data_IF_018298242979
#
_entry.id   IF_018298242979
#
_cell.length_a   1.000
_cell.length_b   1.000
_cell.length_c   1.000
_cell.angle_alpha   90.00
_cell.angle_beta   90.00
_cell.angle_gamma   90.00
#
_symmetry.space_group_name_H-M   'P 1'
#
loop_
_entity.id
_entity.type
_entity.pdbx_description
1 polymer ?
#
# COMPACT_ATOMS: atom_id res chain seq x y z
N UNK A 1 -25.24 6.07 65.77
CA UNK A 1 -25.22 6.43 64.42
C UNK A 1 -24.01 5.51 63.91
N UNK A 2 -23.87 4.11 63.35
CA UNK A 2 -22.41 3.64 62.95
C UNK A 2 -22.32 4.29 61.66
N UNK A 3 -20.98 4.67 61.50
CA UNK A 3 -19.95 5.24 60.37
C UNK A 3 -19.30 4.16 59.95
N UNK A 4 -19.92 3.48 58.61
CA UNK A 4 -19.49 2.62 57.66
C UNK A 4 -18.39 3.34 57.02
N UNK A 5 -16.78 2.89 57.47
CA UNK A 5 -16.28 3.32 56.82
C UNK A 5 -15.39 2.12 55.55
N UNK A 6 -15.93 2.07 54.03
CA UNK A 6 -15.05 1.25 53.75
C UNK A 6 -13.83 1.85 52.91
N UNK A 7 -12.84 1.58 53.83
CA UNK A 7 -11.89 2.00 53.62
C UNK A 7 -10.99 1.09 52.62
N UNK A 8 -10.51 0.81 51.26
CA UNK A 8 -10.26 0.34 50.67
C UNK A 8 -8.47 -0.01 51.18
N UNK A 9 -7.99 -1.13 51.29
CA UNK A 9 -6.89 -0.88 52.82
C UNK A 9 -5.33 -0.28 51.24
N UNK A 10 -4.88 0.44 51.74
CA UNK A 10 -3.38 1.12 50.80
C UNK A 10 -2.61 0.09 50.14
N UNK A 11 -2.67 -0.98 50.45
CA UNK A 11 -2.36 -2.59 50.68
C UNK A 11 -3.33 -3.05 48.92
N UNK A 12 -4.28 -2.85 49.24
CA UNK A 12 -5.23 -3.48 48.09
C UNK A 12 -5.63 -2.72 47.05
N UNK A 13 -5.22 -1.31 47.53
CA UNK A 13 -5.21 -0.31 46.02
C UNK A 13 -3.71 -0.26 45.03
N UNK A 14 -2.69 -0.37 46.16
CA UNK A 14 -1.59 -0.90 45.30
C UNK A 14 -1.47 -2.28 44.85
N UNK A 15 -1.81 -2.90 44.90
CA UNK A 15 -2.17 -4.33 44.43
C UNK A 15 -3.22 -4.41 43.47
N UNK A 16 -4.11 -3.34 43.10
CA UNK A 16 -4.99 -3.15 42.28
C UNK A 16 -4.03 -2.47 40.77
N UNK A 17 -3.26 -1.56 41.34
CA UNK A 17 -2.70 -0.75 40.59
C UNK A 17 -1.91 -1.60 39.70
N UNK A 18 -0.85 -2.27 40.16
CA UNK A 18 0.06 -3.32 40.03
C UNK A 18 -1.05 -4.21 39.06
N UNK A 19 -1.87 -4.89 39.07
CA UNK A 19 -2.27 -5.70 38.19
C UNK A 19 -2.95 -4.88 37.07
N UNK A 20 -3.64 -3.62 37.04
CA UNK A 20 -4.23 -2.65 36.25
C UNK A 20 -2.80 -2.60 34.91
N UNK A 21 -1.72 -2.07 35.35
CA UNK A 21 -0.47 -2.03 34.81
C UNK A 21 0.02 -3.15 33.99
N UNK A 22 -0.27 -4.35 34.63
CA UNK A 22 0.29 -5.58 33.37
C UNK A 22 -0.73 -6.04 32.86
N UNK A 23 -2.00 -6.00 32.92
CA UNK A 23 -3.20 -5.99 32.25
C UNK A 23 -2.83 -4.70 30.92
N UNK A 24 -2.50 -3.97 31.08
CA UNK A 24 -2.79 -2.53 30.35
C UNK A 24 -1.25 -2.84 29.61
N UNK A 25 0.07 -2.67 29.45
CA UNK A 25 0.76 -3.71 28.96
C UNK A 25 0.47 -4.69 28.09
N UNK A 26 0.37 -6.40 28.57
CA UNK A 26 -0.53 -6.70 27.69
C UNK A 26 -1.05 -6.55 26.49
N UNK A 27 -2.36 -5.93 27.07
CA UNK A 27 -3.45 -5.45 25.89
C UNK A 27 -2.39 -4.16 24.36
N UNK A 28 -1.89 -3.76 25.29
CA UNK A 28 -1.60 -2.82 24.27
C UNK A 28 -0.74 -2.96 23.42
N UNK A 29 0.03 -4.17 23.76
CA UNK A 29 1.46 -4.77 23.05
C UNK A 29 0.50 -5.93 21.56
N UNK A 30 -0.50 -6.76 22.51
CA UNK A 30 -1.50 -6.87 21.25
C UNK A 30 -2.38 -6.61 20.34
N UNK A 31 -3.04 -5.56 21.12
CA UNK A 31 -3.08 -4.68 19.97
C UNK A 31 -3.07 -3.69 19.11
N UNK A 32 -1.24 -3.86 19.53
CA UNK A 32 -0.52 -2.92 18.70
C UNK A 32 0.23 -3.88 17.10
N UNK A 33 0.04 -5.09 17.71
CA UNK A 33 0.55 -6.15 16.72
C UNK A 33 -0.97 -6.88 15.45
N UNK A 34 -1.67 -6.79 16.02
CA UNK A 34 -3.20 -6.94 15.70
C UNK A 34 -3.72 -6.04 14.54
N UNK A 35 -3.39 -4.68 14.83
CA UNK A 35 -3.06 -3.50 14.02
C UNK A 35 -1.98 -3.58 12.40
N UNK A 36 -0.96 -3.82 13.09
CA UNK A 36 0.10 -3.67 12.18
C UNK A 36 0.01 -5.05 11.13
N UNK A 37 -0.55 -6.67 11.54
CA UNK A 37 -1.08 -7.45 10.77
C UNK A 37 -1.96 -6.97 9.79
N UNK A 38 -3.03 -6.14 10.37
CA UNK A 38 -4.31 -5.64 9.33
C UNK A 38 -3.46 -5.31 8.29
N UNK A 39 -2.94 -3.96 8.79
CA UNK A 39 -2.28 -3.18 7.68
C UNK A 39 -1.35 -3.85 6.72
N UNK A 40 -0.66 -4.81 7.24
CA UNK A 40 0.11 -6.04 6.03
C UNK A 40 -0.93 -6.42 5.00
N UNK A 41 -1.86 -7.10 5.73
CA UNK A 41 -2.88 -7.65 4.93
C UNK A 41 -3.73 -6.76 4.33
N UNK A 42 -4.28 -5.52 4.65
CA UNK A 42 -5.05 -4.74 3.49
C UNK A 42 -3.88 -4.57 2.15
N UNK A 43 -2.24 -3.76 2.90
CA UNK A 43 -1.45 -3.50 1.86
C UNK A 43 -1.49 -5.21 0.74
N UNK A 44 -1.44 -6.12 0.88
CA UNK A 44 -1.39 -7.46 0.23
C UNK A 44 -2.51 -7.29 -0.49
N UNK A 45 -3.62 -7.08 -0.06
CA UNK A 45 -5.23 -7.35 -0.73
C UNK A 45 -4.87 -6.19 -1.73
N UNK A 46 -4.97 -4.59 -1.24
CA UNK A 46 -4.98 -3.87 -2.34
C UNK A 46 -3.67 -4.04 -3.75
N UNK A 47 -2.49 -4.43 -3.41
CA UNK A 47 -1.64 -4.78 -4.25
C UNK A 47 -2.42 -5.71 -5.32
N UNK A 48 -2.75 -6.95 -4.76
CA UNK A 48 -3.62 -8.12 -5.80
C UNK A 48 -4.66 -7.44 -6.59
N UNK A 49 -5.57 -6.68 -6.30
CA UNK A 49 -6.67 -5.89 -6.64
C UNK A 49 -6.21 -4.65 -7.57
N UNK A 50 -5.13 -4.18 -7.63
CA UNK A 50 -4.51 -3.42 -8.71
C UNK A 50 -3.83 -3.51 -9.44
N UNK A 51 -3.23 -5.40 -9.47
CA UNK A 51 -2.74 -6.12 -10.14
C UNK A 51 -4.09 -6.29 -11.12
N UNK A 52 -4.86 -6.69 -10.54
CA UNK A 52 -5.79 -7.38 -11.52
C UNK A 52 -6.22 -6.34 -12.24
N UNK A 53 -6.70 -5.67 -11.99
CA UNK A 53 -7.32 -4.02 -12.42
C UNK A 53 -6.56 -3.63 -14.15
N UNK A 54 -4.63 -3.60 -13.43
CA UNK A 54 -3.89 -3.13 -14.93
C UNK A 54 -4.07 -4.34 -15.42
N UNK A 55 -3.96 -5.95 -15.31
CA UNK A 55 -3.93 -6.41 -16.25
C UNK A 55 -5.44 -6.66 -17.42
N UNK A 56 -6.37 -6.49 -16.12
CA UNK A 56 -7.76 -6.27 -17.44
C UNK A 56 -7.39 -5.05 -17.59
N UNK A 57 -6.99 -3.54 -17.79
CA UNK A 57 -7.30 -2.89 -18.86
C UNK A 57 -5.58 -3.08 -19.51
N UNK A 58 -4.59 -4.16 -19.43
CA UNK A 58 -3.47 -4.10 -20.57
C UNK A 58 -4.30 -5.07 -21.72
N UNK A 59 -5.57 -5.95 -21.18
CA UNK A 59 -5.89 -6.47 -22.23
C UNK A 59 -7.08 -6.02 -23.16
N UNK A 60 -7.75 -4.97 -22.62
CA UNK A 60 -8.56 -4.29 -23.28
C UNK A 60 -7.56 -3.22 -23.83
N UNK A 61 -6.82 -2.49 -24.03
CA UNK A 61 -5.75 -2.09 -24.17
C UNK A 61 -4.79 -3.38 -25.83
N UNK A 62 -4.47 -4.33 -25.48
CA UNK A 62 -4.38 -5.43 -26.64
C UNK A 62 -5.37 -5.34 -27.88
N UNK A 63 -6.77 -5.34 -26.93
CA UNK A 63 -8.09 -5.68 -28.03
C UNK A 63 -8.37 -4.61 -28.97
N UNK A 64 -8.12 -2.93 -28.36
CA UNK A 64 -8.76 -1.93 -28.84
C UNK A 64 -7.45 -1.36 -29.35
N UNK A 65 -6.37 -1.69 -28.94
CA UNK A 65 -5.29 -0.85 -29.15
C UNK A 65 -5.26 0.65 -29.25
N UNK A 66 -5.77 0.47 -28.02
CA UNK A 66 -5.96 2.07 -27.18
C UNK A 66 -5.46 2.47 -26.04
N UNK A 67 -4.60 3.64 -26.05
CA UNK A 67 -3.85 4.06 -25.27
C UNK A 67 -4.37 4.40 -24.30
N UNK A 68 -5.37 4.96 -24.07
CA UNK A 68 -6.14 5.23 -22.60
C UNK A 68 -6.73 4.59 -21.77
N UNK A 69 -5.80 3.13 -22.07
CA UNK A 69 -6.25 2.44 -21.27
C UNK A 69 -4.91 1.74 -20.12
N UNK A 70 -4.13 2.32 -21.02
CA UNK A 70 -2.79 2.63 -19.94
C UNK A 70 -2.84 3.71 -19.00
N UNK A 71 -3.31 4.03 -17.94
CA UNK A 71 -3.81 4.73 -17.13
C UNK A 71 -2.55 4.80 -16.40
N UNK A 72 -2.42 6.69 -15.65
CA UNK A 72 -1.50 6.66 -14.83
C UNK A 72 -0.97 7.78 -16.10
N UNK A 73 0.25 8.25 -14.80
CA UNK A 73 1.91 9.54 -15.55
C UNK A 73 2.78 8.47 -15.73
N UNK A 74 3.62 8.52 -16.84
CA UNK A 74 4.79 7.36 -17.13
C UNK A 74 5.97 7.73 -16.29
N UNK A 75 6.65 7.12 -15.84
CA UNK A 75 7.65 7.43 -14.64
C UNK A 75 9.13 7.37 -16.33
N UNK A 76 9.78 8.32 -16.30
CA UNK A 76 10.95 8.33 -17.42
C UNK A 76 12.68 8.50 -17.37
N UNK A 77 12.63 8.40 -15.57
CA UNK A 77 13.56 8.16 -15.04
C UNK A 77 13.56 7.25 -13.79
N UNK A 78 14.68 5.86 -14.08
CA UNK A 78 14.63 4.68 -13.29
C UNK A 78 15.43 5.24 -11.64
N UNK A 79 15.61 6.97 -11.46
CA UNK A 79 15.91 7.43 -10.14
C UNK A 79 15.12 8.91 -9.90
N UNK A 80 13.65 8.16 -10.37
CA UNK A 80 12.87 8.96 -9.46
C UNK A 80 12.55 8.10 -8.61
N UNK A 81 12.26 9.10 -7.15
CA UNK A 81 11.96 8.89 -5.65
C UNK A 81 10.77 7.75 -5.67
N UNK A 82 9.94 7.67 -6.46
CA UNK A 82 8.94 7.41 -6.42
C UNK A 82 9.45 5.63 -6.65
N UNK A 83 10.17 5.31 -7.16
CA UNK A 83 10.53 3.78 -8.06
C UNK A 83 11.61 3.69 -7.55
N UNK A 84 12.76 4.56 -7.45
CA UNK A 84 14.38 3.87 -6.89
C UNK A 84 14.15 2.83 -5.90
N UNK A 85 13.39 2.72 -5.15
CA UNK A 85 13.62 1.79 -3.77
C UNK A 85 13.20 0.32 -4.33
N UNK A 86 12.81 -0.05 -5.27
CA UNK A 86 12.30 -0.98 -6.24
C UNK A 86 12.90 -1.31 -7.39
N UNK A 87 13.87 -0.68 -7.48
CA UNK A 87 14.73 -0.58 -9.07
C UNK A 87 15.53 -2.06 -9.26
N UNK A 88 15.64 -2.64 -8.34
CA UNK A 88 16.11 -3.86 -7.91
C UNK A 88 15.09 -5.13 -8.62
N UNK A 89 13.76 -4.81 -8.22
CA UNK A 89 13.28 -5.88 -8.64
C UNK A 89 12.07 -5.51 -9.94
N UNK A 90 12.20 -4.78 -10.82
CA UNK A 90 11.95 -4.09 -11.83
C UNK A 90 12.15 -4.98 -13.14
N UNK A 91 11.43 -5.94 -13.57
CA UNK A 91 11.17 -6.94 -14.76
C UNK A 91 12.31 -6.22 -16.02
N UNK A 92 11.13 -4.92 -16.21
CA UNK A 92 11.04 -4.43 -17.36
C UNK A 92 12.45 -3.08 -17.13
N UNK A 93 12.99 -2.88 -16.14
CA UNK A 93 13.98 -1.97 -15.61
C UNK A 93 15.20 -1.40 -16.83
N UNK A 94 15.61 -2.31 -18.19
CA UNK A 94 16.34 -1.80 -19.26
C UNK A 94 15.64 -1.27 -20.49
N UNK A 95 14.27 -1.22 -20.49
CA UNK A 95 13.70 -0.63 -21.41
C UNK A 95 12.80 0.13 -21.12
N UNK A 96 12.13 0.07 -19.56
CA UNK A 96 10.96 1.27 -19.26
C UNK A 96 11.00 2.58 -19.62
N UNK A 97 12.55 2.87 -19.40
CA UNK A 97 13.15 4.39 -19.06
C UNK A 97 13.81 4.56 -20.20
N UNK A 98 13.74 4.18 -21.64
CA UNK A 98 14.29 4.39 -22.45
C UNK A 98 13.39 5.59 -23.49
N UNK A 99 13.73 6.38 -24.29
CA UNK A 99 13.04 7.73 -24.89
C UNK A 99 11.95 7.01 -25.53
N UNK A 100 12.86 5.82 -26.56
CA UNK A 100 11.40 5.18 -27.60
C UNK A 100 10.60 4.24 -26.79
N UNK A 101 10.36 3.89 -25.65
CA UNK A 101 9.95 2.71 -25.10
C UNK A 101 8.82 2.76 -25.59
N UNK A 102 8.12 1.59 -25.79
CA UNK A 102 6.77 1.20 -26.06
C UNK A 102 6.04 1.73 -24.99
N UNK A 103 4.64 2.34 -25.20
CA UNK A 103 4.14 3.00 -23.62
C UNK A 103 3.88 1.61 -22.61
N UNK A 104 3.89 0.50 -23.29
CA UNK A 104 2.73 -0.31 -22.61
C UNK A 104 4.11 -1.09 -21.36
N UNK A 105 5.42 -0.89 -21.71
CA UNK A 105 6.71 -1.31 -21.71
C UNK A 105 6.80 0.16 -20.47
N UNK A 106 6.56 1.37 -20.33
CA UNK A 106 6.71 2.11 -19.28
C UNK A 106 5.99 1.69 -17.94
N UNK A 107 6.35 2.12 -16.89
CA UNK A 107 6.59 2.32 -15.57
C UNK A 107 5.00 3.49 -15.30
N UNK A 108 3.96 3.18 -14.61
CA UNK A 108 3.23 4.12 -14.56
C UNK A 108 2.98 4.61 -13.04
N UNK A 109 2.73 5.69 -12.66
CA UNK A 109 2.54 6.26 -10.95
C UNK A 109 0.73 7.22 -11.22
N UNK A 110 0.13 5.77 -10.53
CA UNK A 110 -1.09 6.36 -10.39
C UNK A 110 -1.90 7.22 -9.22
N UNK A 111 -2.12 8.18 -9.91
CA UNK A 111 -3.14 9.76 -8.98
C UNK A 111 -4.26 9.58 -9.10
N UNK A 112 -4.67 9.96 -7.72
CA UNK A 112 -5.82 10.84 -7.27
C UNK A 112 -6.20 12.08 -8.12
N UNK A 113 -7.80 12.59 -8.29
CA UNK A 113 -8.16 13.79 -8.29
C UNK A 113 -7.78 14.70 -7.09
N UNK A 114 -7.04 15.88 -8.03
CA UNK A 114 -6.62 16.95 -6.81
C UNK A 114 -5.47 16.55 -6.47
N UNK A 115 -4.36 15.42 -6.51
CA UNK A 115 -3.19 15.81 -6.11
C UNK A 115 -2.24 16.60 -7.46
N UNK A 116 -1.38 17.33 -6.82
CA UNK A 116 -1.26 18.49 -7.38
C UNK A 116 -1.54 19.01 -8.17
N UNK A 117 -3.02 19.25 -8.41
CA UNK A 117 -3.80 19.82 -9.36
C UNK A 117 -4.44 18.65 -10.29
N UNK A 118 -4.25 17.60 -10.07
CA UNK A 118 -4.06 16.56 -11.56
C UNK A 118 -5.95 16.39 -11.63
N UNK A 119 -6.40 16.55 -13.08
CA UNK A 119 -7.80 16.49 -13.13
C UNK A 119 -8.54 15.28 -13.33
N UNK A 120 -8.03 14.32 -13.45
CA UNK A 120 -8.38 12.99 -13.67
C UNK A 120 -8.20 12.09 -12.19
N UNK A 121 -9.25 10.84 -12.12
CA UNK A 121 -8.89 9.85 -11.30
C UNK A 121 -8.00 8.82 -11.64
N UNK A 122 -6.98 8.04 -11.70
CA UNK A 122 -6.33 6.85 -12.47
C UNK A 122 -7.40 5.51 -11.41
N UNK A 123 -7.50 5.57 -10.57
CA UNK A 123 -8.43 4.81 -9.28
C UNK A 123 -9.37 4.30 -10.02
N UNK A 124 -10.43 5.61 -10.48
CA UNK A 124 -11.64 5.21 -10.64
C UNK A 124 -11.73 4.79 -12.72
N UNK A 125 -10.52 5.31 -13.09
CA UNK A 125 -10.38 5.10 -14.55
C UNK A 125 -9.80 3.06 -14.68
N UNK A 126 -9.56 2.69 -13.49
CA UNK A 126 -9.02 1.67 -13.25
C UNK A 126 -10.16 0.81 -12.81
N UNK A 127 -11.30 1.58 -12.36
CA UNK A 127 -12.55 0.97 -11.32
C UNK A 127 -11.84 0.56 -10.02
N UNK A 128 -11.21 0.85 -9.44
CA UNK A 128 -10.71 0.77 -8.09
C UNK A 128 -11.33 1.92 -7.23
N UNK A 129 -12.16 1.34 -6.48
CA UNK A 129 -12.77 1.83 -5.41
C UNK A 129 -12.05 1.35 -4.13
N UNK A 130 -11.86 2.37 -3.00
CA UNK A 130 -11.38 1.98 -1.65
C UNK A 130 -9.97 1.82 -1.40
N UNK A 131 -9.32 1.77 -2.37
CA UNK A 131 -7.74 2.35 -2.49
C UNK A 131 -7.47 3.60 -1.71
N UNK A 132 -6.30 2.65 -0.78
CA UNK A 132 -5.85 4.07 0.36
C UNK A 132 -4.85 4.25 0.57
N UNK A 133 -3.68 3.13 -0.69
CA UNK A 133 -2.13 3.47 -0.79
C UNK A 133 -2.08 4.45 -2.47
N UNK A 134 -1.09 4.67 -2.21
CA UNK A 134 -0.84 5.02 -3.93
C UNK A 134 0.58 4.25 -4.86
N UNK A 135 0.07 3.52 -5.95
CA UNK A 135 0.95 2.86 -6.08
C UNK A 135 1.35 3.36 -7.75
N UNK A 136 2.73 2.23 -8.40
CA UNK A 136 3.00 2.41 -9.30
C UNK A 136 3.01 0.90 -10.20
N UNK A 137 2.98 1.34 -11.15
CA UNK A 137 2.29 -0.24 -12.21
C UNK A 137 3.14 -0.39 -13.55
N UNK A 138 3.45 -1.40 -14.11
CA UNK A 138 3.81 -1.80 -15.28
C UNK A 138 2.61 -2.81 -15.91
N UNK A 139 1.90 -2.20 -17.31
CA UNK A 139 1.02 -2.83 -17.56
C UNK A 139 1.17 -4.20 -18.52
N UNK A 140 2.36 -3.86 -19.39
CA UNK A 140 3.12 -5.29 -19.82
C UNK A 140 3.24 -6.53 -18.60
N UNK A 141 4.04 -6.01 -17.55
CA UNK A 141 4.38 -7.29 -16.74
C UNK A 141 3.53 -7.28 -15.24
N UNK A 142 2.52 -6.79 -15.14
CA UNK A 142 1.86 -6.64 -14.14
C UNK A 142 2.10 -6.20 -13.11
N UNK A 143 3.18 -5.96 -12.58
CA UNK A 143 4.20 -4.81 -12.02
C UNK A 143 3.20 -4.05 -11.25
N UNK A 144 3.16 -4.12 -9.73
CA UNK A 144 2.35 -3.44 -8.72
C UNK A 144 3.74 -3.12 -7.33
N UNK A 145 3.50 -1.88 -7.29
CA UNK A 145 4.16 -1.14 -6.42
C UNK A 145 3.74 0.03 -5.31
N UNK A 146 3.99 -0.30 -3.96
CA UNK A 146 3.30 0.65 -3.20
C UNK A 146 4.48 1.89 -2.79
N UNK A 147 3.98 3.08 -3.33
CA UNK A 147 4.92 4.31 -3.02
C UNK A 147 4.47 4.85 -1.47
N UNK A 148 3.30 4.52 -0.82
CA UNK A 148 3.46 4.75 0.64
C UNK A 148 4.30 4.01 1.89
N UNK A 149 4.23 2.69 1.66
CA UNK A 149 4.63 1.37 2.59
C UNK A 149 5.77 0.58 1.39
N UNK A 150 7.16 0.62 1.58
CA UNK A 150 7.98 0.24 0.48
C UNK A 150 8.43 -1.23 0.73
N UNK A 151 8.33 -1.37 2.34
CA UNK A 151 8.68 -2.68 2.77
C UNK A 151 7.80 -3.46 3.88
N UNK A 152 6.85 -4.84 3.78
CA UNK A 152 6.57 -5.36 4.83
C UNK A 152 7.37 -5.78 6.24
N UNK A 153 6.51 -6.18 7.16
CA UNK A 153 7.49 -5.87 8.82
C UNK A 153 8.05 -6.94 8.46
N UNK A 154 8.46 -8.33 7.97
CA UNK A 154 10.05 -9.14 7.16
C UNK A 154 10.94 -8.44 6.49
N UNK A 155 10.70 -7.64 6.15
CA UNK A 155 11.99 -6.81 5.11
C UNK A 155 11.60 -6.81 3.83
N UNK A 156 10.82 -7.46 3.25
CA UNK A 156 10.43 -7.91 2.04
C UNK A 156 9.97 -6.17 1.19
N UNK A 157 10.13 -6.08 -0.11
CA UNK A 157 9.37 -5.21 -0.94
C UNK A 157 8.06 -4.99 -0.69
N UNK A 158 6.93 -4.11 -0.98
CA UNK A 158 5.54 -4.19 -0.98
C UNK A 158 5.33 -3.82 -2.81
N UNK A 159 5.57 -5.09 -3.57
CA UNK A 159 5.83 -5.53 -4.69
C UNK A 159 4.85 -6.68 -4.67
N UNK A 160 4.28 -7.04 -6.37
CA UNK A 160 3.55 -7.81 -6.41
C UNK A 160 3.97 -8.09 -8.33
N UNK A 161 4.25 -9.22 -8.83
CA UNK A 161 4.28 -8.92 -10.78
C UNK A 161 3.39 -10.08 -10.91
N UNK A 162 2.94 -10.39 -12.09
CA UNK A 162 1.94 -11.55 -12.66
C UNK A 162 3.33 -12.73 -13.17
N UNK A 163 3.63 -13.47 -12.79
CA UNK A 163 4.58 -14.79 -13.03
C UNK A 163 3.86 -15.07 -14.53
#
# INVERSE_FOLDING_TARGET
MKKNENGVTLIALAIMVIVMLMIASVTVYSGVISIQESKQKRIKIELETVQHAVLENYTKYKIYNDEKYLVGTPITSENDSKIIDFKFNLVNRNIAFLPDAEKQNKYYWLRSKGDNNYANDDYKMLDLSDITFRYIVCYKTGEVMNIDTKYYINGDPVYTRFN
#
